data_IF_486110452249
#
_entry.id   IF_486110452249
#
_cell.length_a   1.000
_cell.length_b   1.000
_cell.length_c   1.000
_cell.angle_alpha   90.00
_cell.angle_beta   90.00
_cell.angle_gamma   90.00
#
_symmetry.space_group_name_H-M   'P 1'
#
loop_
_entity.id
_entity.type
_entity.pdbx_description
1 polymer ?
#
# COMPACT_ATOMS: atom_id res chain seq x y z
N UNK A 1 -27.38 -6.62 -18.96
CA UNK A 1 -26.86 -5.73 -19.05
C UNK A 1 -26.88 -4.96 -17.24
N UNK A 2 -27.18 -5.48 -16.53
CA UNK A 2 -27.44 -4.93 -15.21
C UNK A 2 -26.69 -4.65 -13.67
N UNK A 3 -25.05 -5.33 -14.10
CA UNK A 3 -24.22 -4.70 -13.32
C UNK A 3 -23.93 -3.63 -13.10
N UNK A 4 -24.05 -3.01 -13.97
CA UNK A 4 -23.67 -1.07 -13.97
C UNK A 4 -24.99 -0.83 -13.00
N UNK A 5 -26.34 -1.31 -12.73
CA UNK A 5 -27.37 -0.72 -12.18
C UNK A 5 -27.05 -1.23 -10.81
N UNK A 6 -27.01 -2.41 -10.32
CA UNK A 6 -26.81 -3.22 -8.67
C UNK A 6 -25.63 -2.19 -7.85
N UNK A 7 -26.39 -1.44 -6.98
CA UNK A 7 -26.28 -1.00 -5.92
C UNK A 7 -24.89 -1.56 -5.47
N UNK A 8 -24.90 -2.68 -4.99
CA UNK A 8 -24.54 -3.92 -4.39
C UNK A 8 -22.92 -4.32 -4.84
N UNK A 9 -23.35 -4.34 -6.31
CA UNK A 9 -21.84 -4.30 -6.75
C UNK A 9 -20.67 -3.28 -7.23
N UNK A 10 -21.49 -2.06 -7.21
CA UNK A 10 -20.56 -0.86 -6.73
C UNK A 10 -20.03 -1.45 -5.22
N UNK A 11 -20.89 -1.21 -4.30
CA UNK A 11 -20.61 -1.14 -3.24
C UNK A 11 -19.44 -2.44 -2.87
N UNK A 12 -19.48 -3.74 -2.97
CA UNK A 12 -18.25 -4.88 -3.25
C UNK A 12 -16.99 -4.13 -3.63
N UNK A 13 -17.17 -3.22 -4.85
CA UNK A 13 -15.97 -3.28 -5.97
C UNK A 13 -15.65 -2.07 -5.04
N UNK A 14 -16.29 -0.57 -3.98
CA UNK A 14 -15.66 0.03 -2.90
C UNK A 14 -14.78 -0.34 -1.99
N UNK A 15 -15.46 -1.11 -1.67
CA UNK A 15 -15.15 -2.15 -0.38
C UNK A 15 -13.70 -2.86 -0.46
N UNK A 16 -13.77 -3.45 -1.57
CA UNK A 16 -12.67 -4.09 -1.98
C UNK A 16 -11.38 -3.43 -2.37
N UNK A 17 -11.72 -2.43 -3.10
CA UNK A 17 -10.95 -1.20 -3.21
C UNK A 17 -10.28 -1.09 -2.08
N UNK A 18 -11.07 -0.19 -0.81
CA UNK A 18 -10.97 0.45 -0.23
C UNK A 18 -10.21 -0.09 1.12
N UNK A 19 -10.26 -1.77 1.06
CA UNK A 19 -9.20 -2.77 1.78
C UNK A 19 -8.42 -2.90 1.07
N UNK A 20 -7.89 -3.01 -0.21
CA UNK A 20 -6.56 -3.43 -0.74
C UNK A 20 -5.80 -1.74 -0.40
N UNK A 21 -5.93 -0.72 -0.74
CA UNK A 21 -5.85 0.29 0.04
C UNK A 21 -5.28 0.89 1.10
N UNK A 22 -5.92 0.28 2.35
CA UNK A 22 -5.47 0.31 3.76
C UNK A 22 -4.26 -0.64 3.67
N UNK A 23 -4.37 -1.83 3.37
CA UNK A 23 -3.28 -2.91 3.05
C UNK A 23 -1.99 -2.65 2.43
N UNK A 24 -2.02 -1.40 1.54
CA UNK A 24 -0.94 -1.11 0.80
C UNK A 24 -0.57 0.11 1.27
N UNK A 25 -1.31 1.01 1.89
CA UNK A 25 -1.07 2.66 2.97
C UNK A 25 -0.01 2.47 4.16
N UNK A 26 -0.70 0.80 4.81
CA UNK A 26 -0.01 0.44 5.92
C UNK A 26 1.54 0.16 5.89
N UNK A 27 2.07 0.12 4.86
CA UNK A 27 3.31 -0.40 4.67
C UNK A 27 4.62 0.93 4.35
N UNK A 28 3.62 2.38 3.79
CA UNK A 28 4.28 3.04 2.77
C UNK A 28 4.77 4.34 4.06
N UNK A 29 3.63 4.15 4.89
CA UNK A 29 3.76 5.28 6.20
C UNK A 29 4.75 4.34 7.31
N UNK A 30 4.79 2.96 7.56
CA UNK A 30 5.68 2.96 8.19
C UNK A 30 7.21 3.05 7.93
N UNK A 31 7.23 3.04 6.60
CA UNK A 31 8.47 3.37 6.18
C UNK A 31 9.06 4.93 5.88
N UNK A 32 7.82 5.91 5.66
CA UNK A 32 7.55 7.18 6.07
C UNK A 32 8.15 7.36 7.11
N UNK A 33 7.48 7.15 8.39
CA UNK A 33 7.20 7.54 9.62
C UNK A 33 9.24 7.13 10.18
N UNK A 34 9.76 5.98 9.79
CA UNK A 34 10.78 5.63 10.13
C UNK A 34 12.05 6.12 9.27
N UNK A 35 11.69 6.48 8.25
CA UNK A 35 12.70 7.75 7.72
C UNK A 35 12.86 8.99 7.88
N UNK A 36 11.48 9.48 8.33
CA UNK A 36 11.68 10.92 9.25
C UNK A 36 12.42 11.09 10.44
N UNK A 37 12.13 9.29 11.14
CA UNK A 37 13.28 10.08 12.73
C UNK A 37 14.38 9.72 12.52
N UNK A 38 15.20 9.49 10.96
CA UNK A 38 16.97 9.28 11.17
C UNK A 38 17.36 10.62 10.78
N UNK A 39 18.44 11.17 11.50
CA UNK A 39 19.53 11.77 11.32
C UNK A 39 19.86 12.13 9.46
N UNK A 40 19.62 13.11 9.12
CA UNK A 40 20.13 13.89 7.91
C UNK A 40 20.98 13.19 6.83
N UNK A 41 22.05 12.90 7.67
CA UNK A 41 22.96 11.67 6.89
C UNK A 41 22.53 10.17 6.13
N UNK A 42 21.77 9.82 7.29
CA UNK A 42 20.88 8.97 6.99
C UNK A 42 19.63 8.67 6.28
N UNK A 43 19.59 9.98 6.20
CA UNK A 43 17.89 9.58 5.44
C UNK A 43 17.86 9.47 4.15
N UNK A 44 19.04 9.77 3.59
CA UNK A 44 19.37 9.42 2.20
C UNK A 44 18.90 7.64 1.79
N UNK A 45 20.13 7.01 2.92
CA UNK A 45 20.11 5.57 2.76
C UNK A 45 18.43 4.98 3.29
N UNK A 46 18.23 5.46 4.50
CA UNK A 46 16.66 5.12 5.46
C UNK A 46 15.53 5.12 3.81
N UNK A 47 15.54 6.29 3.18
CA UNK A 47 14.59 6.80 2.11
C UNK A 47 14.79 5.43 1.12
N UNK A 48 15.53 4.99 0.63
CA UNK A 48 16.20 4.49 -0.32
C UNK A 48 15.71 2.79 0.23
N UNK A 49 16.42 2.05 1.41
CA UNK A 49 15.70 1.21 2.07
C UNK A 49 14.49 0.87 2.35
N UNK A 50 13.80 2.21 2.73
CA UNK A 50 12.54 2.52 2.81
C UNK A 50 11.85 1.90 1.42
N UNK A 51 11.76 2.75 0.54
CA UNK A 51 11.34 2.42 -1.20
C UNK A 51 11.38 0.99 -1.46
N UNK A 52 12.62 0.61 -0.85
CA UNK A 52 12.81 -0.98 -1.46
C UNK A 52 12.15 -1.80 -0.91
N UNK A 53 12.07 -2.03 0.60
CA UNK A 53 10.78 -2.60 1.56
C UNK A 53 9.51 -2.39 0.90
N UNK A 54 9.07 -1.10 0.72
CA UNK A 54 7.96 -0.85 0.11
C UNK A 54 7.21 -1.53 -1.18
N UNK A 55 8.75 -1.56 -2.13
CA UNK A 55 8.50 -2.31 -3.46
C UNK A 55 8.52 -3.57 -2.91
N UNK A 56 9.59 -4.55 -2.13
CA UNK A 56 9.51 -5.94 -1.79
C UNK A 56 7.76 -6.16 -1.35
N UNK A 57 7.48 -5.28 -0.33
CA UNK A 57 5.71 -5.84 0.45
C UNK A 57 5.13 -5.69 -0.49
N UNK A 58 5.03 -4.56 -1.58
CA UNK A 58 4.16 -4.53 -2.97
C UNK A 58 4.33 -6.29 -4.16
N UNK A 59 5.09 -6.36 -3.95
CA UNK A 59 5.68 -7.86 -4.72
C UNK A 59 4.88 -8.39 -3.75
N UNK A 60 5.45 -8.97 -2.50
CA UNK A 60 4.75 -10.03 -1.89
C UNK A 60 3.41 -10.08 -1.73
N UNK A 61 2.69 -9.08 -1.56
CA UNK A 61 1.42 -9.23 -1.45
C UNK A 61 0.43 -9.23 -2.52
N UNK A 62 1.31 -8.83 -3.96
CA UNK A 62 0.50 -9.12 -5.29
C UNK A 62 0.62 -10.70 -5.30
N UNK A 63 1.70 -11.35 -4.45
CA UNK A 63 2.23 -12.56 -5.09
C UNK A 63 1.21 -13.74 -4.25
N UNK A 64 1.04 -13.12 -2.85
CA UNK A 64 -0.14 -13.53 -1.93
C UNK A 64 -1.40 -13.62 -2.66
N UNK A 65 -1.55 -12.42 -3.29
CA UNK A 65 -3.42 -12.65 -4.15
C UNK A 65 -3.31 -13.00 -5.60
N UNK A 66 -2.25 -13.43 -6.16
CA UNK A 66 -2.14 -14.32 -7.17
C UNK A 66 -1.81 -15.41 -7.15
#
# INVERSE_FOLDING_TARGET
MDWLTDPQAWIALVTLTALEIVLGIDNIIFISILAGKLPHEQQQRARTLGLALAMISRIVLLFSLT
#
